data_IF_471771132613
#
_entry.id   IF_471771132613
#
_cell.length_a   1.000
_cell.length_b   1.000
_cell.length_c   1.000
_cell.angle_alpha   90.00
_cell.angle_beta   90.00
_cell.angle_gamma   90.00
#
_symmetry.space_group_name_H-M   'P 1'
#
loop_
_entity.id
_entity.type
_entity.pdbx_description
1 polymer ?
#
# COMPACT_ATOMS: atom_id res chain seq x y z
N UNK A 1 49.79 -19.36 -39.48
CA UNK A 1 48.78 -18.03 -39.53
C UNK A 1 48.19 -17.79 -37.96
N UNK A 2 48.75 -17.30 -36.83
CA UNK A 2 48.32 -16.84 -35.93
C UNK A 2 48.22 -15.27 -35.76
N UNK A 3 47.35 -14.65 -35.45
CA UNK A 3 47.09 -12.66 -35.39
C UNK A 3 46.96 -13.05 -34.14
N UNK A 4 47.96 -12.43 -33.71
CA UNK A 4 48.45 -11.79 -32.28
C UNK A 4 47.29 -10.43 -31.91
N UNK A 5 46.40 -11.11 -31.26
CA UNK A 5 45.13 -9.75 -30.83
C UNK A 5 45.93 -8.48 -30.05
N UNK A 6 46.46 -7.46 -30.30
CA UNK A 6 46.76 -6.41 -29.71
C UNK A 6 46.01 -6.18 -28.50
N UNK A 7 46.44 -6.67 -27.26
CA UNK A 7 45.71 -6.20 -26.25
C UNK A 7 46.01 -5.26 -25.99
N UNK A 8 44.78 -4.25 -26.66
CA UNK A 8 45.00 -2.54 -25.82
C UNK A 8 45.07 -2.68 -24.20
N UNK A 9 45.66 -2.00 -23.37
CA UNK A 9 45.88 -1.81 -22.07
C UNK A 9 44.57 -0.13 -21.69
N UNK A 10 43.77 -0.84 -20.77
CA UNK A 10 42.28 0.49 -20.87
C UNK A 10 43.13 1.74 -20.52
N UNK A 11 42.62 2.58 -20.78
CA UNK A 11 43.48 3.44 -19.89
C UNK A 11 43.08 4.06 -18.45
N UNK A 12 44.25 4.18 -17.91
CA UNK A 12 43.79 4.27 -16.52
C UNK A 12 43.91 5.43 -15.92
N UNK A 13 42.70 5.77 -15.09
CA UNK A 13 42.10 7.13 -14.57
C UNK A 13 43.43 7.37 -13.35
N UNK A 14 43.62 9.11 -13.55
CA UNK A 14 44.39 9.47 -12.96
C UNK A 14 44.22 9.62 -11.61
N UNK A 15 45.16 9.61 -10.11
CA UNK A 15 44.89 9.13 -9.40
C UNK A 15 43.81 9.62 -8.30
N UNK A 16 43.24 11.18 -8.75
CA UNK A 16 42.41 12.11 -8.67
C UNK A 16 41.21 11.67 -8.83
N UNK A 17 41.03 11.11 -10.19
CA UNK A 17 39.84 10.94 -10.83
C UNK A 17 39.38 9.26 -10.17
N UNK A 18 40.55 8.29 -10.04
CA UNK A 18 40.12 7.41 -9.17
C UNK A 18 39.56 7.58 -7.37
N UNK A 19 39.96 8.48 -6.70
CA UNK A 19 40.07 9.02 -5.57
C UNK A 19 38.20 9.78 -5.48
N UNK A 20 38.08 10.51 -7.06
CA UNK A 20 36.61 10.67 -6.70
C UNK A 20 36.22 9.30 -7.00
N UNK A 21 35.88 8.92 -8.17
CA UNK A 21 35.40 7.26 -8.55
C UNK A 21 35.21 7.06 -7.24
N UNK A 22 36.04 6.44 -6.61
CA UNK A 22 35.82 5.17 -5.37
C UNK A 22 35.27 6.00 -4.40
N UNK A 23 35.26 7.30 -4.20
CA UNK A 23 34.26 8.02 -2.81
C UNK A 23 33.33 7.84 -3.53
N UNK A 24 32.91 8.33 -4.69
CA UNK A 24 31.08 8.10 -4.82
C UNK A 24 30.55 6.81 -5.19
N UNK A 25 31.68 5.62 -5.37
CA UNK A 25 31.01 4.16 -5.52
C UNK A 25 30.50 3.85 -3.65
N UNK A 26 31.76 4.51 -3.11
CA UNK A 26 31.63 4.05 -1.71
C UNK A 26 30.03 5.14 -1.20
N UNK A 27 30.15 5.98 -1.65
CA UNK A 27 28.84 6.60 -0.96
C UNK A 27 27.34 6.43 -1.67
N UNK A 28 27.89 5.73 -2.94
CA UNK A 28 26.73 4.68 -3.37
C UNK A 28 26.01 3.57 -2.16
N UNK A 29 27.35 3.17 -2.49
CA UNK A 29 27.19 1.86 -2.30
C UNK A 29 26.57 1.56 -0.72
N UNK A 30 27.30 2.64 0.54
CA UNK A 30 26.46 2.90 1.78
C UNK A 30 24.86 3.30 1.40
N UNK A 31 24.57 4.42 0.86
CA UNK A 31 23.10 4.52 0.27
C UNK A 31 22.33 3.51 -0.18
N UNK A 32 22.38 2.59 -0.87
CA UNK A 32 22.04 1.48 -1.10
C UNK A 32 21.78 0.16 -0.03
N UNK A 33 23.24 0.17 0.76
CA UNK A 33 23.25 -0.31 1.99
C UNK A 33 21.94 0.33 3.46
N UNK A 34 21.98 1.74 3.35
CA UNK A 34 21.42 2.34 3.87
C UNK A 34 19.86 2.19 4.15
N UNK A 35 19.59 2.18 3.03
CA UNK A 35 17.49 1.55 2.65
C UNK A 35 17.14 0.74 3.71
N UNK A 36 17.46 -0.46 3.69
CA UNK A 36 17.35 -1.63 4.05
C UNK A 36 17.70 -1.42 5.41
N UNK A 37 18.89 -1.42 6.29
CA UNK A 37 19.87 -1.20 7.40
C UNK A 37 19.30 0.10 8.60
N UNK A 38 18.42 1.09 7.80
CA UNK A 38 18.04 2.39 8.74
C UNK A 38 16.68 2.71 8.41
N UNK A 39 15.65 1.80 8.36
CA UNK A 39 14.31 1.71 8.22
C UNK A 39 14.14 1.11 9.51
N UNK A 40 12.50 1.81 9.95
CA UNK A 40 12.33 1.39 11.07
C UNK A 40 11.75 -0.26 10.71
N UNK A 41 11.61 -1.37 12.13
CA UNK A 41 12.04 -1.02 13.10
C UNK A 41 13.68 -1.00 13.57
N UNK A 42 14.33 0.38 14.05
CA UNK A 42 15.50 0.04 13.83
C UNK A 42 15.85 1.59 15.22
N UNK A 43 16.99 1.09 15.66
CA UNK A 43 17.46 2.81 16.50
C UNK A 43 17.19 3.90 16.71
N UNK A 44 16.93 4.61 17.74
CA UNK A 44 16.99 6.55 17.43
C UNK A 44 18.30 6.74 16.28
N UNK A 45 19.49 6.46 16.29
CA UNK A 45 20.21 7.03 15.63
C UNK A 45 20.47 6.44 13.95
N UNK A 46 19.98 5.13 14.15
CA UNK A 46 19.64 4.58 12.63
C UNK A 46 18.62 5.55 12.02
N UNK A 47 17.88 5.92 12.62
CA UNK A 47 16.07 6.70 12.24
C UNK A 47 16.53 8.22 11.73
N UNK A 48 18.10 9.17 12.81
CA UNK A 48 18.51 10.03 12.31
C UNK A 48 19.65 9.73 11.43
N UNK A 49 20.05 8.72 10.77
CA UNK A 49 21.66 8.80 9.84
C UNK A 49 19.95 8.86 8.86
N UNK A 50 19.40 7.68 8.62
CA UNK A 50 18.17 7.68 7.47
C UNK A 50 17.86 9.22 7.14
N UNK A 51 17.40 10.06 7.86
CA UNK A 51 16.84 11.26 7.60
C UNK A 51 18.11 11.68 6.89
N UNK A 52 18.82 11.74 7.58
CA UNK A 52 19.64 12.64 6.61
C UNK A 52 20.07 12.45 5.56
N UNK A 53 20.29 10.86 5.40
CA UNK A 53 20.40 10.18 3.76
C UNK A 53 19.31 10.58 2.26
N UNK A 54 17.97 11.22 3.35
CA UNK A 54 17.16 10.97 2.63
C UNK A 54 16.98 11.71 1.34
N UNK A 55 17.88 12.82 0.82
CA UNK A 55 17.95 13.82 -0.13
C UNK A 55 18.44 12.70 -1.00
N UNK A 56 19.29 11.95 -0.92
CA UNK A 56 20.17 11.23 -1.78
C UNK A 56 19.67 10.05 -2.07
N UNK A 57 18.67 8.90 -0.91
CA UNK A 57 18.49 8.02 -1.67
C UNK A 57 16.98 8.41 -2.37
N UNK A 58 16.00 9.38 -2.20
CA UNK A 58 14.96 9.53 -3.12
C UNK A 58 15.42 10.34 -4.49
N UNK A 59 16.63 10.74 -4.41
CA UNK A 59 16.62 11.27 -5.84
C UNK A 59 16.93 10.04 -6.46
N UNK A 60 17.24 9.16 -6.25
CA UNK A 60 17.68 7.74 -6.61
C UNK A 60 17.09 6.97 -6.70
N UNK A 61 16.06 6.97 -6.45
CA UNK A 61 14.74 6.28 -5.69
C UNK A 61 15.24 4.96 -4.92
N UNK A 62 16.35 4.68 -4.13
CA UNK A 62 16.92 3.77 -3.53
C UNK A 62 16.19 3.61 -2.37
N UNK A 63 15.00 4.57 -1.74
CA UNK A 63 14.59 4.14 -0.51
C UNK A 63 12.84 3.16 -0.58
N UNK A 64 12.63 3.07 -1.93
CA UNK A 64 11.26 2.54 -2.76
C UNK A 64 11.46 0.55 -2.55
N UNK A 65 12.53 0.49 -2.99
CA UNK A 65 12.79 -1.33 -3.10
C UNK A 65 12.64 -2.08 -2.06
N UNK A 66 13.17 -1.82 -0.91
CA UNK A 66 12.86 -2.34 0.39
C UNK A 66 11.36 -2.76 1.13
N UNK A 67 11.09 -1.59 0.88
CA UNK A 67 9.67 -1.59 1.28
C UNK A 67 8.32 -2.18 0.63
N UNK A 68 8.33 -2.89 -0.73
CA UNK A 68 8.05 -3.21 -1.54
C UNK A 68 7.96 -4.35 -1.48
N UNK A 69 8.80 -5.31 -0.42
CA UNK A 69 9.03 -7.22 -0.66
C UNK A 69 8.52 -7.56 0.96
N UNK A 70 8.98 -6.63 1.81
CA UNK A 70 8.30 -6.69 3.40
C UNK A 70 7.72 -5.62 3.86
N UNK A 71 6.76 -4.99 3.58
CA UNK A 71 6.22 -4.30 4.66
C UNK A 71 4.90 -5.54 4.97
N UNK A 72 4.87 -5.53 6.82
CA UNK A 72 3.60 -5.55 7.31
C UNK A 72 2.33 -4.77 6.75
N UNK A 73 1.81 -5.07 5.65
CA UNK A 73 0.68 -4.44 5.21
C UNK A 73 -0.38 -3.86 5.52
N UNK A 74 -0.41 -4.47 7.05
CA UNK A 74 -1.35 -4.68 8.30
C UNK A 74 -2.67 -5.27 7.13
N UNK A 75 -3.70 -4.84 8.01
CA UNK A 75 -5.22 -5.31 7.04
C UNK A 75 -5.18 -5.27 5.99
N UNK A 76 -5.83 -5.95 4.81
CA UNK A 76 -6.41 -5.42 3.63
C UNK A 76 -7.91 -4.93 4.28
N UNK A 77 -8.40 -3.93 3.38
CA UNK A 77 -9.64 -3.07 3.54
C UNK A 77 -10.23 -3.25 2.42
N UNK A 78 -11.55 -3.82 2.63
CA UNK A 78 -12.20 -4.05 1.13
C UNK A 78 -13.79 -2.77 1.80
N UNK A 79 -14.82 -2.71 0.74
CA UNK A 79 -16.10 -1.89 0.96
C UNK A 79 -16.93 -2.74 0.46
N UNK A 80 -17.86 -3.10 1.40
CA UNK A 80 -19.09 -3.95 0.97
C UNK A 80 -20.04 -2.79 1.02
N UNK A 81 -21.32 -2.81 0.45
CA UNK A 81 -22.32 -2.19 0.41
C UNK A 81 -23.65 -2.93 0.70
N UNK A 82 -25.02 -2.38 1.07
CA UNK A 82 -25.92 -2.60 1.08
C UNK A 82 -27.42 -2.06 0.60
N UNK A 83 -27.94 -1.88 -0.13
CA UNK A 83 -28.93 -1.06 -0.94
C UNK A 83 -30.39 -1.08 -0.55
N UNK A 84 -31.13 -0.51 -0.45
CA UNK A 84 -32.12 -0.76 -0.25
C UNK A 84 -32.97 -0.19 -1.33
N UNK A 85 -33.73 -0.63 -2.39
CA UNK A 85 -34.11 -0.72 -3.52
C UNK A 85 -36.17 -0.16 -3.29
N UNK A 86 -36.08 0.76 -4.50
CA UNK A 86 -37.38 1.67 -4.53
C UNK A 86 -38.59 0.38 -4.32
N UNK A 87 -38.78 -0.91 -4.68
CA UNK A 87 -39.58 -1.77 -4.47
C UNK A 87 -39.59 -2.30 -2.86
N UNK A 88 -38.10 -1.99 -2.20
CA UNK A 88 -38.02 -2.47 -0.56
C UNK A 88 -36.66 -4.15 -0.42
N UNK A 89 -36.82 -4.21 -1.99
CA UNK A 89 -35.58 -5.36 -2.05
C UNK A 89 -34.12 -4.66 -1.58
N UNK A 90 -33.64 -5.81 -0.99
CA UNK A 90 -32.03 -5.42 0.12
C UNK A 90 -31.26 -6.21 -1.32
N UNK A 91 -30.37 -5.44 -1.75
CA UNK A 91 -29.35 -5.89 -2.57
C UNK A 91 -27.45 -5.31 -1.55
N UNK A 92 -27.07 -6.47 -2.08
CA UNK A 92 -25.72 -6.18 -1.07
C UNK A 92 -24.44 -7.04 -2.10
N UNK A 93 -23.60 -6.28 -2.14
CA UNK A 93 -22.42 -6.21 -3.00
C UNK A 93 -20.98 -5.64 -2.39
N UNK A 94 -20.09 -6.07 -3.59
CA UNK A 94 -18.59 -5.25 -3.03
C UNK A 94 -18.08 -4.15 -3.88
N UNK A 95 -17.58 -3.37 -3.81
CA UNK A 95 -16.72 -1.98 -4.52
C UNK A 95 -16.10 -3.39 -5.29
N UNK A 96 -14.88 -3.91 -4.50
CA UNK A 96 -13.88 -4.70 -5.36
C UNK A 96 -14.43 -6.40 -5.15
N UNK A 97 -15.18 -7.32 -6.18
CA UNK A 97 -15.29 -8.29 -6.13
C UNK A 97 -14.61 -9.08 -7.66
N UNK A 98 -14.12 -10.07 -7.18
CA UNK A 98 -13.31 -10.48 -7.88
C UNK A 98 -13.61 -11.36 -9.23
N UNK A 99 -14.83 -12.30 -8.14
CA UNK A 99 -15.51 -12.60 -9.64
C UNK A 99 -16.34 -12.06 -10.37
N UNK A 100 -16.60 -10.85 -10.15
CA UNK A 100 -17.64 -9.86 -11.43
C UNK A 100 -16.86 -8.70 -11.78
N UNK A 101 -15.69 -8.98 -11.62
CA UNK A 101 -14.86 -7.73 -12.16
C UNK A 101 -13.74 -7.99 -12.96
N UNK A 102 -13.98 -8.16 -14.16
CA UNK A 102 -12.43 -8.18 -15.57
C UNK A 102 -12.42 -7.44 -16.11
N UNK A 103 -11.29 -6.92 -17.05
CA UNK A 103 -9.86 -7.94 -16.66
C UNK A 103 -9.70 -7.88 -15.18
N UNK A 104 -8.49 -8.33 -14.34
CA UNK A 104 -8.32 -8.27 -13.45
C UNK A 104 -8.03 -7.34 -12.78
N UNK A 105 -7.12 -6.18 -13.83
CA UNK A 105 -7.08 -4.71 -13.62
C UNK A 105 -8.12 -3.60 -13.17
N UNK A 106 -9.47 -3.93 -13.30
CA UNK A 106 -10.74 -3.52 -13.03
C UNK A 106 -10.82 -3.77 -11.80
N UNK A 107 -10.98 -4.65 -11.42
CA UNK A 107 -10.67 -5.43 -9.54
C UNK A 107 -9.75 -4.59 -9.04
N UNK A 108 -8.55 -4.56 -9.67
CA UNK A 108 -7.07 -3.83 -8.77
C UNK A 108 -7.57 -2.48 -8.38
N UNK A 109 -8.48 -1.58 -9.50
CA UNK A 109 -8.48 -0.17 -9.03
C UNK A 109 -9.90 -0.52 -8.52
N UNK A 110 -11.05 -1.17 -8.20
CA UNK A 110 -11.41 -1.16 -6.88
C UNK A 110 -11.29 -1.79 -5.84
N UNK A 111 -10.13 -2.39 -5.69
CA UNK A 111 -9.75 -2.84 -4.50
C UNK A 111 -8.79 -1.55 -4.27
N UNK A 112 -8.07 -0.88 -4.56
CA UNK A 112 -7.29 0.18 -4.46
C UNK A 112 -7.58 1.62 -3.93
N UNK A 113 -9.43 1.68 -4.53
CA UNK A 113 -10.11 2.47 -3.86
C UNK A 113 -10.60 2.29 -2.56
N UNK A 114 -11.07 0.90 -2.33
CA UNK A 114 -11.49 0.60 -1.20
C UNK A 114 -9.96 0.59 -0.02
N UNK A 115 -9.15 0.02 0.02
CA UNK A 115 -7.67 0.21 0.39
C UNK A 115 -7.52 1.20 0.87
N UNK A 116 -7.78 2.93 0.09
CA UNK A 116 -7.59 4.18 0.08
C UNK A 116 -8.68 4.52 1.30
N UNK A 117 -9.88 4.33 1.18
CA UNK A 117 -10.78 4.98 1.89
C UNK A 117 -10.57 4.58 3.72
N UNK A 118 -9.91 2.83 3.80
CA UNK A 118 -9.88 2.88 5.12
C UNK A 118 -8.77 3.02 5.78
N UNK A 119 -7.81 3.94 5.07
CA UNK A 119 -6.85 4.70 5.42
C UNK A 119 -7.06 6.17 5.52
N UNK A 120 -8.04 7.03 5.67
CA UNK A 120 -8.27 7.98 5.94
C UNK A 120 -8.84 8.92 7.12
N UNK A 121 -8.44 8.05 7.99
CA UNK A 121 -8.07 8.62 9.79
C UNK A 121 -7.91 9.67 10.22
N UNK A 122 -6.82 10.50 9.04
CA UNK A 122 -5.88 11.65 9.25
C UNK A 122 -6.94 13.29 8.80
N UNK A 123 -7.86 12.88 8.16
CA UNK A 123 -9.08 13.79 7.81
C UNK A 123 -10.42 13.22 7.34
N UNK A 124 -11.06 13.60 8.37
CA UNK A 124 -12.59 13.50 8.62
C UNK A 124 -13.33 13.86 7.80
N UNK A 125 -13.08 15.12 7.30
CA UNK A 125 -13.73 16.15 6.37
C UNK A 125 -14.02 15.67 5.03
N UNK A 126 -12.51 15.01 4.53
CA UNK A 126 -12.14 14.46 3.07
C UNK A 126 -12.96 13.34 3.40
N UNK A 127 -12.86 12.63 4.13
CA UNK A 127 -13.56 11.35 4.43
C UNK A 127 -14.51 11.11 4.03
N UNK A 128 -15.48 11.59 4.99
CA UNK A 128 -17.07 11.88 4.84
C UNK A 128 -17.24 12.29 4.10
N UNK A 129 -16.58 13.56 2.82
CA UNK A 129 -17.36 13.44 1.65
C UNK A 129 -17.40 12.66 0.53
N UNK A 130 -16.03 11.68 0.77
CA UNK A 130 -15.97 10.85 -0.53
C UNK A 130 -16.77 9.47 0.32
N UNK A 131 -17.05 9.43 1.31
CA UNK A 131 -17.94 8.41 1.88
C UNK A 131 -19.50 8.25 1.19
N UNK A 132 -19.88 9.73 0.84
CA UNK A 132 -21.23 10.72 0.93
C UNK A 132 -20.52 10.56 -0.80
N UNK A 133 -20.02 10.69 -1.34
CA UNK A 133 -20.21 10.70 -3.01
C UNK A 133 -19.84 9.26 -3.70
N UNK A 134 -19.23 8.21 -2.70
CA UNK A 134 -19.86 6.96 -3.01
C UNK A 134 -20.97 6.58 -3.25
N UNK A 135 -21.83 6.58 -1.78
CA UNK A 135 -23.10 6.46 -1.18
C UNK A 135 -23.85 7.08 -2.64
N UNK A 136 -23.92 8.01 -3.34
CA UNK A 136 -24.45 9.20 -4.25
C UNK A 136 -24.62 8.06 -5.66
N UNK A 137 -23.10 7.43 -5.81
CA UNK A 137 -23.10 7.15 -7.25
C UNK A 137 -23.96 5.61 -6.75
N UNK A 138 -23.92 4.94 -5.73
CA UNK A 138 -24.46 3.45 -6.06
C UNK A 138 -26.04 3.70 -5.68
N UNK A 139 -26.27 4.42 -5.11
CA UNK A 139 -27.47 5.16 -5.22
C UNK A 139 -28.36 5.68 -6.50
N UNK A 140 -27.11 6.33 -7.09
CA UNK A 140 -28.00 6.57 -8.70
C UNK A 140 -27.95 5.00 -9.63
N UNK A 141 -26.38 4.49 -9.69
CA UNK A 141 -26.21 3.48 -10.48
C UNK A 141 -27.57 2.52 -10.13
N UNK A 142 -27.12 2.00 -9.21
CA UNK A 142 -28.61 0.98 -8.36
C UNK A 142 -30.11 1.44 -8.25
N UNK A 143 -30.50 2.88 -8.50
CA UNK A 143 -31.82 3.39 -8.83
C UNK A 143 -31.85 3.38 -7.17
N UNK A 144 -31.39 3.14 -6.32
CA UNK A 144 -31.61 2.58 -4.66
C UNK A 144 -31.78 3.64 -4.30
N UNK A 145 -33.00 3.76 -3.07
CA UNK A 145 -33.68 4.71 -1.82
C UNK A 145 -32.52 4.89 -0.70
N UNK A 146 -32.04 3.51 -0.24
CA UNK A 146 -30.44 4.06 0.99
C UNK A 146 -29.79 3.34 0.70
N UNK A 147 -28.93 3.36 1.11
CA UNK A 147 -27.31 2.72 1.01
C UNK A 147 -26.81 2.61 2.77
N UNK A 148 -25.84 1.54 2.99
CA UNK A 148 -25.09 0.95 3.99
C UNK A 148 -23.82 0.96 3.57
N UNK A 149 -22.73 1.28 4.03
CA UNK A 149 -21.32 1.23 3.85
C UNK A 149 -20.87 0.46 4.60
N UNK A 150 -19.66 -0.59 4.57
CA UNK A 150 -19.17 -1.65 5.51
C UNK A 150 -17.97 -1.30 5.22
N UNK A 151 -16.64 -0.87 5.79
CA UNK A 151 -15.62 -1.35 5.81
C UNK A 151 -15.05 -2.77 6.37
N UNK A 152 -14.84 -3.58 5.65
CA UNK A 152 -14.24 -4.77 6.17
C UNK A 152 -12.83 -5.28 6.37
N UNK A 153 -12.26 -5.04 7.49
CA UNK A 153 -10.82 -4.97 7.68
C UNK A 153 -10.05 -7.09 7.58
N UNK A 154 -10.05 -7.57 6.83
CA UNK A 154 -9.29 -8.75 6.38
C UNK A 154 -7.44 -9.12 6.70
N UNK A 155 -7.63 -9.42 7.70
CA UNK A 155 -5.96 -9.89 8.81
C UNK A 155 -5.29 -10.95 8.14
N UNK A 156 -4.04 -10.87 7.95
CA UNK A 156 -3.40 -11.97 7.48
C UNK A 156 -3.33 -12.81 8.63
N UNK A 157 -3.64 -14.03 8.09
CA UNK A 157 -2.80 -15.22 9.68
C UNK A 157 -1.71 -15.22 9.75
N UNK A 158 -0.96 -15.33 11.61
CA UNK A 158 0.12 -15.08 11.88
C UNK A 158 0.72 -16.76 11.29
N UNK A 159 2.47 -16.66 10.91
CA UNK A 159 3.03 -17.42 11.17
C UNK A 159 2.48 -18.56 11.95
N UNK A 160 2.20 -18.74 13.23
CA UNK A 160 1.57 -19.86 14.25
C UNK A 160 0.25 -19.89 13.93
N UNK A 161 -0.72 -19.40 13.40
CA UNK A 161 -1.53 -19.36 12.85
C UNK A 161 -2.01 -19.91 11.72
N UNK A 162 -0.87 -20.21 10.89
CA UNK A 162 -1.37 -20.49 9.37
C UNK A 162 -0.42 -22.04 9.47
N UNK A 163 0.26 -22.07 10.34
CA UNK A 163 1.15 -23.45 10.04
C UNK A 163 0.11 -24.48 11.48
N UNK A 164 -0.63 -23.91 12.00
CA UNK A 164 -1.73 -24.14 12.96
C UNK A 164 -3.06 -24.79 11.98
N UNK A 165 -2.69 -24.66 11.08
CA UNK A 165 -4.20 -24.67 10.02
C UNK A 165 -4.90 -23.53 9.52
N UNK A 166 -4.70 -22.86 10.50
CA UNK A 166 -5.50 -21.54 9.94
C UNK A 166 -6.14 -21.00 8.01
N UNK A 167 -6.84 -20.97 8.03
CA UNK A 167 -6.69 -20.51 6.26
C UNK A 167 -6.39 -19.30 6.40
N UNK A 168 -6.34 -18.92 4.90
CA UNK A 168 -5.82 -17.69 4.45
C UNK A 168 -7.23 -16.80 4.80
N UNK A 169 -8.67 -17.47 4.06
CA UNK A 169 -9.95 -17.07 3.95
C UNK A 169 -10.50 -17.76 5.18
N UNK A 170 -10.07 -17.44 6.47
CA UNK A 170 -10.84 -18.17 7.63
C UNK A 170 -11.59 -16.58 8.20
N UNK A 171 -12.73 -16.94 8.43
CA UNK A 171 -14.04 -15.85 8.91
C UNK A 171 -13.02 -15.41 10.20
N UNK A 172 -12.90 -15.54 10.63
CA UNK A 172 -12.23 -15.06 12.17
C UNK A 172 -11.04 -14.03 11.73
N UNK A 173 -10.54 -13.60 10.82
CA UNK A 173 -9.88 -12.93 10.27
C UNK A 173 -10.53 -12.03 9.53
N UNK A 174 -11.95 -11.77 9.58
CA UNK A 174 -12.71 -10.26 9.15
C UNK A 174 -13.41 -10.00 10.38
N UNK A 175 -13.17 -8.48 10.33
CA UNK A 175 -13.65 -7.88 11.03
C UNK A 175 -14.51 -6.17 9.95
N UNK A 176 -15.66 -6.12 10.53
CA UNK A 176 -16.74 -5.82 9.67
C UNK A 176 -17.10 -4.21 10.82
N UNK A 177 -17.25 -2.82 9.77
CA UNK A 177 -17.62 -1.68 10.80
C UNK A 177 -18.24 -0.80 9.22
N UNK A 178 -19.27 -0.32 10.14
CA UNK A 178 -20.35 0.02 9.29
C UNK A 178 -19.71 1.99 9.42
N UNK A 179 -19.60 2.74 8.10
CA UNK A 179 -19.08 3.72 8.07
C UNK A 179 -19.79 4.42 7.17
N UNK A 180 -21.26 4.21 6.76
CA UNK A 180 -22.17 5.03 5.87
C UNK A 180 -23.04 4.56 6.34
N UNK A 181 -24.37 4.67 6.86
CA UNK A 181 -24.72 6.34 7.02
C UNK A 181 -23.75 6.45 8.54
N UNK A 182 -22.88 7.75 8.15
CA UNK A 182 -22.25 8.06 9.00
C UNK A 182 -22.64 7.45 10.65
N UNK A 183 -22.57 6.82 11.70
CA UNK A 183 -22.74 6.56 13.02
C UNK A 183 -23.12 8.04 14.03
N UNK A 184 -24.05 7.94 13.84
CA UNK A 184 -23.85 9.50 15.33
C UNK A 184 -22.52 9.28 16.31
N UNK A 185 -22.26 8.36 16.78
CA UNK A 185 -21.02 7.79 18.12
C UNK A 185 -20.22 8.60 17.09
N UNK A 186 -19.63 8.58 15.94
CA UNK A 186 -18.70 8.99 15.72
C UNK A 186 -18.41 10.43 15.25
N UNK A 187 -19.49 11.01 15.24
CA UNK A 187 -19.94 12.86 15.21
C UNK A 187 -18.82 13.12 16.42
N UNK A 188 -18.96 12.96 17.64
CA UNK A 188 -18.10 13.16 18.67
C UNK A 188 -17.09 13.29 18.78
N UNK A 189 -16.07 12.42 18.64
CA UNK A 189 -14.66 11.83 18.35
C UNK A 189 -13.87 12.76 17.05
N UNK A 190 -14.72 14.14 16.41
CA UNK A 190 -14.02 14.69 15.72
C UNK A 190 -13.89 16.14 16.14
#
# INVERSE_FOLDING_TARGET
MSEQVSQKTPASLGPNAQMVLSFLIVMHLLGVLAAPMFMPPGSRLMSRLYTGSLFYTRTLSLDMTYRFFSPDPGPSKMMRYELTLADGETKTGYLAEANSQWPRCRYHRHFMLSEKMGGWHRDHTLYNAYLQDYANHLMKEHQAKHVKLYLIYHQQPNREAFVGGTALDDSTLYREEQVFPIPAEAEESA
#
